data_IF_180766744261
#
_entry.id   IF_180766744261
#
_cell.length_a   1.000
_cell.length_b   1.000
_cell.length_c   1.000
_cell.angle_alpha   90.00
_cell.angle_beta   90.00
_cell.angle_gamma   90.00
#
_symmetry.space_group_name_H-M   'P 1'
#
loop_
_entity.id
_entity.type
_entity.pdbx_description
1 polymer ?
#
# COMPACT_ATOMS: atom_id res chain seq x y z
N UNK A 1 1.32 -16.87 -3.67
CA UNK A 1 1.61 -15.98 -3.00
C UNK A 1 1.09 -16.80 -1.46
N UNK A 2 1.34 -17.68 -1.73
CA UNK A 2 0.96 -18.72 -0.37
C UNK A 2 1.28 -17.84 1.30
N UNK A 3 0.52 -17.98 2.14
CA UNK A 3 0.99 -17.11 3.45
C UNK A 3 1.23 -15.58 3.03
N UNK A 4 1.38 -14.81 2.56
CA UNK A 4 1.75 -13.47 2.48
C UNK A 4 0.33 -12.37 2.82
N UNK A 5 1.09 -11.85 4.22
CA UNK A 5 0.43 -10.82 4.86
C UNK A 5 -0.20 -9.74 3.82
N UNK A 6 -1.41 -9.03 3.56
CA UNK A 6 -1.50 -7.88 2.56
C UNK A 6 -3.02 -7.01 3.23
N UNK A 7 -2.26 -5.88 3.33
CA UNK A 7 -3.24 -4.65 3.40
C UNK A 7 -4.21 -4.31 2.74
N UNK A 8 -5.35 -3.97 2.38
CA UNK A 8 -6.27 -3.73 1.11
C UNK A 8 -6.71 -2.05 1.56
N UNK A 9 -6.42 -1.15 0.91
CA UNK A 9 -6.83 0.41 0.69
C UNK A 9 -8.37 0.01 1.19
N UNK A 10 -8.77 0.95 1.78
CA UNK A 10 -9.97 1.05 2.12
C UNK A 10 -11.23 1.37 1.30
N UNK A 11 -10.78 1.57 -0.64
CA UNK A 11 -11.66 1.68 -1.28
C UNK A 11 -11.90 0.49 -2.29
N UNK A 12 -11.49 -0.62 -1.64
CA UNK A 12 -11.58 -1.53 -2.68
C UNK A 12 -12.17 -2.57 -1.74
N UNK A 13 -13.69 -3.03 -2.21
CA UNK A 13 -14.76 -3.93 -1.94
C UNK A 13 -14.05 -5.19 -1.67
N UNK A 14 -14.44 -5.50 -0.15
CA UNK A 14 -14.16 -7.22 0.39
C UNK A 14 -15.26 -7.76 0.89
N UNK A 15 -15.58 -9.09 0.60
CA UNK A 15 -16.55 -9.54 0.35
C UNK A 15 -16.72 -9.93 2.20
N UNK A 16 -17.74 -9.03 2.73
CA UNK A 16 -17.69 -9.63 4.70
C UNK A 16 -16.65 -8.22 4.80
N UNK A 17 -15.78 -8.17 5.16
CA UNK A 17 -15.24 -7.08 5.38
C UNK A 17 -16.07 -5.50 4.78
N UNK A 18 -16.29 -4.56 5.95
CA UNK A 18 -16.40 -2.86 5.92
C UNK A 18 -15.54 -2.48 4.59
N UNK A 19 -16.28 -1.83 3.55
CA UNK A 19 -15.44 -0.77 3.07
C UNK A 19 -15.89 0.36 2.95
N UNK A 20 -15.07 1.23 3.47
CA UNK A 20 -15.70 2.77 3.64
C UNK A 20 -15.39 3.62 2.94
N UNK A 21 -14.41 3.74 2.24
CA UNK A 21 -13.67 4.87 1.59
C UNK A 21 -13.47 6.18 2.64
N UNK A 22 -13.42 5.66 3.77
CA UNK A 22 -12.86 6.55 4.92
C UNK A 22 -13.94 8.08 4.83
N UNK A 23 -15.14 7.78 4.74
CA UNK A 23 -16.12 8.40 4.25
C UNK A 23 -17.48 7.84 5.30
N UNK A 24 -18.01 8.64 5.87
CA UNK A 24 -18.75 8.81 7.04
C UNK A 24 -20.63 7.94 6.72
N UNK A 25 -20.44 8.62 5.13
CA UNK A 25 -21.70 7.55 5.04
C UNK A 25 -21.48 6.22 4.52
N UNK A 26 -20.67 5.87 4.31
CA UNK A 26 -20.12 4.55 3.72
C UNK A 26 -19.47 3.61 4.87
N UNK A 27 -19.43 4.21 6.28
CA UNK A 27 -19.15 3.73 7.87
C UNK A 27 -19.12 2.15 8.25
N UNK A 28 -20.65 1.78 7.60
CA UNK A 28 -21.40 0.98 7.83
C UNK A 28 -21.80 0.04 6.15
N UNK A 29 -20.85 0.38 5.38
CA UNK A 29 -20.94 -0.49 4.13
C UNK A 29 -20.28 -1.97 4.27
N UNK A 30 -21.08 -2.58 3.93
CA UNK A 30 -20.28 -4.08 3.77
C UNK A 30 -20.40 -4.78 2.44
N UNK A 31 -19.60 -4.74 1.55
CA UNK A 31 -19.45 -5.35 0.03
C UNK A 31 -20.19 -6.99 0.18
N UNK A 32 -20.75 -7.82 -0.33
CA UNK A 32 -21.01 -8.88 -0.82
C UNK A 32 -20.01 -9.31 -1.90
N UNK A 33 -19.64 -8.93 -2.25
CA UNK A 33 -18.34 -9.35 -3.32
C UNK A 33 -17.12 -8.53 -3.10
N UNK A 34 -15.93 -9.17 -3.41
CA UNK A 34 -14.79 -8.17 -3.98
C UNK A 34 -14.67 -7.91 -5.10
N UNK A 35 -13.70 -7.05 -4.73
CA UNK A 35 -13.37 -6.49 -6.43
C UNK A 35 -12.45 -7.63 -6.93
N UNK A 36 -11.94 -7.59 -8.37
CA UNK A 36 -11.30 -8.47 -9.01
C UNK A 36 -10.25 -8.60 -8.71
N UNK A 37 -9.42 -7.46 -8.27
CA UNK A 37 -8.18 -7.50 -7.77
C UNK A 37 -7.79 -8.62 -6.14
N UNK A 38 -8.93 -7.94 -5.71
CA UNK A 38 -9.25 -8.37 -4.31
C UNK A 38 -9.36 -9.96 -4.45
N UNK A 39 -10.13 -10.58 -5.36
CA UNK A 39 -9.89 -12.09 -5.41
C UNK A 39 -9.24 -12.52 -5.94
N UNK A 40 -8.48 -12.07 -6.80
CA UNK A 40 -7.28 -13.05 -7.37
C UNK A 40 -6.18 -12.84 -6.40
N UNK A 41 -5.69 -11.58 -5.87
CA UNK A 41 -5.28 -12.03 -4.47
C UNK A 41 -5.18 -13.24 -3.53
N UNK A 42 -6.60 -13.43 -3.21
CA UNK A 42 -7.21 -14.13 -2.18
C UNK A 42 -6.98 -15.39 -3.05
N UNK A 43 -7.09 -15.93 -4.14
CA UNK A 43 -7.25 -17.35 -5.21
C UNK A 43 -5.90 -17.11 -5.04
N UNK A 44 -4.72 -16.18 -4.92
CA UNK A 44 -3.23 -16.59 -5.24
C UNK A 44 -2.50 -17.03 -3.98
N UNK A 45 -3.93 -16.89 -2.71
CA UNK A 45 -3.20 -17.23 -1.27
C UNK A 45 -2.92 -16.20 -0.63
N UNK A 46 -2.92 -14.86 -0.82
CA UNK A 46 -2.68 -13.81 -0.09
C UNK A 46 -3.86 -14.12 1.16
N UNK A 47 -2.93 -13.20 2.23
CA UNK A 47 -3.59 -13.45 3.70
C UNK A 47 -3.94 -11.86 3.98
N UNK A 48 -5.37 -11.69 3.88
CA UNK A 48 -5.92 -10.04 4.13
C UNK A 48 -5.98 -10.07 5.04
N UNK A 49 -5.19 -9.42 5.69
CA UNK A 49 -4.87 -8.75 7.43
C UNK A 49 -5.65 -7.33 7.66
N UNK A 50 -6.25 -6.49 6.85
CA UNK A 50 -7.12 -5.63 7.42
C UNK A 50 -7.32 -4.50 6.14
N UNK A 51 -7.91 -3.55 6.19
CA UNK A 51 -8.85 -2.30 5.57
C UNK A 51 -7.52 -1.30 5.63
N UNK A 52 -6.97 -0.73 5.08
CA UNK A 52 -5.73 0.66 5.59
C UNK A 52 -6.45 1.78 5.36
N UNK A 53 -6.58 2.56 6.67
CA UNK A 53 -7.02 4.25 6.17
C UNK A 53 -6.21 4.67 5.12
N UNK A 54 -7.19 5.92 4.33
CA UNK A 54 -6.27 6.68 3.22
C UNK A 54 -7.12 7.97 3.62
N UNK A 55 -7.29 8.79 2.38
CA UNK A 55 -8.02 10.13 2.56
C UNK A 55 -9.22 10.39 2.06
N UNK A 56 -10.37 10.30 2.78
CA UNK A 56 -11.92 10.41 2.39
C UNK A 56 -11.49 10.47 0.97
N UNK A 57 -12.41 9.60 0.39
CA UNK A 57 -12.58 8.98 -1.12
C UNK A 57 -11.38 9.32 -1.85
N UNK A 58 -10.51 8.66 -1.63
CA UNK A 58 -8.99 9.01 -1.72
C UNK A 58 -8.82 10.12 -2.73
N UNK A 59 -9.38 11.40 -2.13
CA UNK A 59 -9.33 12.61 -2.59
C UNK A 59 -8.34 13.52 -2.10
N UNK A 60 -7.43 13.51 -2.25
CA UNK A 60 -5.94 14.17 -1.44
C UNK A 60 -4.83 13.57 -1.03
N UNK A 61 -3.92 14.39 -0.72
CA UNK A 61 -2.55 14.23 -1.13
C UNK A 61 -1.64 14.47 0.30
N UNK A 62 -1.99 14.51 1.33
CA UNK A 62 -1.59 14.72 2.92
C UNK A 62 -1.96 13.71 3.81
N UNK A 63 -2.79 12.83 4.11
CA UNK A 63 -2.98 12.03 5.14
C UNK A 63 -4.04 12.26 5.94
N UNK A 64 -4.45 13.49 5.55
CA UNK A 64 -5.00 14.03 7.32
C UNK A 64 -6.13 14.17 7.30
N UNK A 65 -7.03 14.12 5.89
CA UNK A 65 -8.51 14.08 5.99
C UNK A 65 -9.09 12.45 5.62
N UNK A 66 -9.35 11.85 7.24
CA UNK A 66 -10.42 10.69 7.02
C UNK A 66 -11.03 10.88 8.39
N UNK A 67 -12.47 10.66 7.87
CA UNK A 67 -13.42 10.09 8.75
C UNK A 67 -12.70 9.36 9.85
N UNK A 68 -12.06 8.90 10.12
CA UNK A 68 -11.64 7.99 11.15
C UNK A 68 -10.20 8.11 11.73
N UNK A 69 -10.35 9.84 11.16
CA UNK A 69 -8.87 10.68 11.75
C UNK A 69 -7.58 10.14 10.97
N UNK A 70 -6.53 11.22 11.51
CA UNK A 70 -5.16 11.14 10.23
C UNK A 70 -4.71 10.11 10.22
N UNK A 71 -3.92 9.15 9.21
CA UNK A 71 -2.51 8.78 9.36
C UNK A 71 -1.50 9.50 9.97
N UNK A 72 -0.50 8.90 10.65
CA UNK A 72 0.71 9.52 11.21
C UNK A 72 1.63 8.21 10.63
N UNK A 73 2.68 9.63 10.22
CA UNK A 73 4.05 9.09 9.51
C UNK A 73 4.81 8.22 10.54
N UNK A 74 5.09 6.77 10.03
CA UNK A 74 5.49 6.00 11.17
C UNK A 74 7.38 6.65 11.33
N UNK A 75 8.00 7.23 10.72
CA UNK A 75 9.47 7.79 11.28
C UNK A 75 9.14 9.20 12.11
N UNK A 76 7.96 9.65 11.79
CA UNK A 76 8.06 11.20 12.98
C UNK A 76 6.22 11.53 12.50
N UNK A 77 5.89 11.58 13.87
CA UNK A 77 4.16 11.94 13.78
C UNK A 77 3.66 12.88 13.43
N UNK A 78 5.06 13.86 13.55
CA UNK A 78 4.81 15.65 13.11
C UNK A 78 5.16 15.66 12.14
N UNK A 79 5.40 14.81 10.68
CA UNK A 79 5.42 14.44 9.59
C UNK A 79 4.41 13.88 9.00
N UNK A 80 3.97 14.57 8.22
CA UNK A 80 2.70 13.82 6.77
C UNK A 80 3.00 12.40 6.25
N UNK A 81 2.18 11.49 6.48
CA UNK A 81 2.54 10.32 5.80
C UNK A 81 2.50 10.53 4.10
N UNK A 82 1.73 11.57 4.04
CA UNK A 82 1.05 11.58 2.23
C UNK A 82 0.22 11.19 1.88
N UNK A 83 -0.74 11.03 1.11
CA UNK A 83 -1.97 10.45 0.48
C UNK A 83 -2.09 10.30 -1.17
N UNK A 84 -2.95 9.66 -1.67
CA UNK A 84 -3.99 9.04 -0.80
C UNK A 84 -4.39 7.62 0.15
N UNK A 85 -3.15 6.94 -0.40
CA UNK A 85 -3.16 5.60 0.33
C UNK A 85 -1.98 5.96 1.16
N UNK A 86 -2.40 6.90 2.17
CA UNK A 86 -1.48 7.53 3.50
C UNK A 86 -1.23 5.50 4.65
N UNK A 87 -2.41 5.81 4.82
CA UNK A 87 -2.59 4.29 5.82
C UNK A 87 -1.62 2.67 5.46
N UNK A 88 -1.93 2.52 3.59
CA UNK A 88 -0.71 1.31 3.24
C UNK A 88 0.40 1.90 3.53
N UNK A 89 1.01 3.11 2.80
CA UNK A 89 2.72 3.22 2.93
C UNK A 89 2.71 3.11 4.66
N UNK A 90 2.23 3.82 5.75
CA UNK A 90 2.28 3.87 6.79
C UNK A 90 2.23 2.26 7.40
N UNK A 91 1.93 1.27 6.50
CA UNK A 91 1.56 -0.14 7.22
C UNK A 91 2.43 -0.79 6.67
N UNK A 92 2.87 -0.76 5.65
CA UNK A 92 4.07 -1.43 5.03
C UNK A 92 5.69 -1.20 5.85
N UNK A 93 6.00 0.12 5.80
CA UNK A 93 6.58 1.09 6.42
C UNK A 93 6.65 0.47 7.67
N UNK A 94 5.99 0.41 8.44
CA UNK A 94 5.98 -0.02 9.82
C UNK A 94 5.88 -1.29 10.41
N UNK A 95 6.36 -2.11 8.92
CA UNK A 95 6.00 -4.02 9.51
C UNK A 95 5.00 -4.44 9.73
N UNK A 96 3.32 -3.55 9.70
CA UNK A 96 2.10 -4.40 10.12
C UNK A 96 1.64 -5.19 8.67
N UNK A 97 2.36 -5.16 7.78
CA UNK A 97 2.18 -5.70 6.15
C UNK A 97 3.12 -6.30 5.95
N UNK A 98 3.45 -6.96 4.75
CA UNK A 98 4.56 -7.40 4.12
C UNK A 98 4.29 -6.73 2.56
N UNK A 99 3.06 -6.38 2.12
CA UNK A 99 2.67 -5.06 1.62
C UNK A 99 1.02 -5.07 1.43
N UNK A 100 0.42 -3.97 0.52
CA UNK A 100 -0.85 -3.72 0.72
C UNK A 100 -1.12 -3.62 -1.43
N UNK A 101 -2.46 -3.22 -1.42
CA UNK A 101 -3.34 -3.51 -2.68
C UNK A 101 -3.82 -2.05 -2.34
N UNK A 102 -2.98 -1.00 -3.19
CA UNK A 102 -4.17 0.29 -3.35
C UNK A 102 -4.40 0.70 -4.69
N UNK A 103 -4.80 1.81 -4.79
CA UNK A 103 -5.16 2.74 -5.87
C UNK A 103 -4.37 3.81 -6.16
N UNK A 104 -3.86 4.11 -7.58
CA UNK A 104 -2.60 5.47 -8.29
C UNK A 104 -3.44 6.08 -8.87
N UNK A 105 -3.73 7.39 -8.97
CA UNK A 105 -4.61 7.72 -10.28
C UNK A 105 -3.44 9.12 -10.50
N UNK A 106 -3.36 9.55 -9.54
CA UNK A 106 -2.38 10.78 -9.54
C UNK A 106 -0.92 11.07 -8.19
N UNK A 107 -0.50 9.55 -7.87
CA UNK A 107 0.27 9.72 -7.48
C UNK A 107 -0.12 9.16 -5.61
N UNK A 108 -1.23 8.69 -5.51
CA UNK A 108 -1.50 8.40 -4.59
C UNK A 108 -1.18 7.06 -3.87
N UNK A 109 -0.18 6.17 -4.70
CA UNK A 109 0.77 5.44 -3.65
C UNK A 109 1.92 5.88 -3.81
N UNK A 110 2.51 6.63 -4.49
CA UNK A 110 4.16 6.95 -4.93
C UNK A 110 4.37 8.46 -3.82
N UNK A 111 3.24 9.22 -3.77
CA UNK A 111 3.43 9.89 -2.60
C UNK A 111 3.64 9.79 -0.84
N UNK A 112 2.49 8.74 -0.88
CA UNK A 112 2.55 7.81 0.50
C UNK A 112 3.79 7.65 0.47
N UNK A 113 4.77 6.92 -0.76
CA UNK A 113 5.79 5.60 -0.26
C UNK A 113 7.12 6.78 -0.04
N UNK A 114 7.55 8.15 -0.81
CA UNK A 114 7.92 8.44 -0.54
C UNK A 114 8.66 9.43 0.86
N UNK A 115 6.82 9.81 1.20
CA UNK A 115 7.10 10.31 2.39
C UNK A 115 7.22 9.13 3.70
N UNK A 116 6.48 7.68 3.46
CA UNK A 116 6.90 7.02 4.14
C UNK A 116 8.26 5.89 4.31
N UNK A 117 8.99 6.37 3.09
CA UNK A 117 10.77 5.88 3.11
C UNK A 117 10.18 4.19 2.48
N UNK A 118 9.13 4.27 1.96
CA UNK A 118 8.92 2.83 1.56
C UNK A 118 9.26 2.08 0.05
N UNK A 119 10.42 1.95 -0.15
CA UNK A 119 10.81 1.45 -1.35
C UNK A 119 10.58 0.52 -2.05
N UNK A 120 9.68 -0.56 -1.29
CA UNK A 120 9.00 -1.91 -2.04
C UNK A 120 7.58 -1.47 -2.46
N UNK A 121 6.97 -0.50 -2.16
CA UNK A 121 5.47 0.12 -2.24
C UNK A 121 5.86 0.85 -3.67
N UNK A 122 7.20 1.28 -4.28
CA UNK A 122 7.53 1.69 -5.19
C UNK A 122 8.02 0.57 -6.47
N UNK A 123 8.71 -0.53 -5.92
CA UNK A 123 9.33 -1.38 -6.35
C UNK A 123 7.98 -2.58 -6.91
N UNK A 124 7.08 -2.77 -6.00
CA UNK A 124 5.61 -3.22 -6.35
C UNK A 124 4.54 -3.17 -6.97
N UNK A 125 4.09 -1.41 -7.03
CA UNK A 125 3.96 -1.02 -7.87
C UNK A 125 4.40 -0.63 -9.30
N UNK A 126 5.55 -0.60 -9.78
CA UNK A 126 6.16 -1.09 -10.89
C UNK A 126 6.00 -1.93 -11.27
N UNK A 127 5.81 -3.19 -10.37
CA UNK A 127 6.09 -4.68 -10.99
C UNK A 127 4.19 -5.13 -11.45
N UNK A 128 3.19 -4.39 -10.65
CA UNK A 128 2.18 -4.47 -10.40
C UNK A 128 1.59 -3.82 -12.32
N UNK A 129 2.29 -2.20 -12.43
CA UNK A 129 1.95 -2.09 -13.83
C UNK A 129 2.26 -2.62 -14.61
N UNK A 130 3.75 -3.09 -14.97
CA UNK A 130 4.15 -3.81 -15.94
C UNK A 130 3.15 -5.10 -16.26
N UNK A 131 2.64 -6.06 -14.62
CA UNK A 131 1.79 -7.35 -14.76
C UNK A 131 0.43 -6.55 -15.67
N UNK A 132 -0.11 -5.50 -15.55
CA UNK A 132 -1.31 -4.92 -15.99
C UNK A 132 -0.64 -4.76 -17.51
N UNK A 133 0.22 -4.27 -17.53
CA UNK A 133 0.37 -4.01 -18.87
C UNK A 133 0.36 -5.07 -19.66
N UNK A 134 1.17 -6.25 -19.59
CA UNK A 134 1.17 -7.66 -19.83
C UNK A 134 0.42 -8.51 -20.36
N UNK A 135 -1.24 -8.23 -19.35
CA UNK A 135 -2.47 -8.15 -19.34
C UNK A 135 -3.11 -7.06 -20.48
N UNK A 136 -2.29 -6.37 -21.34
CA UNK A 136 -3.30 -5.52 -22.32
C UNK A 136 -4.52 -4.83 -22.10
N UNK A 137 -4.56 -4.11 -20.83
CA UNK A 137 -5.51 -3.66 -20.16
C UNK A 137 -4.91 -1.69 -20.71
N UNK A 138 -5.85 -1.04 -21.11
CA UNK A 138 -5.51 0.39 -21.81
C UNK A 138 -5.36 0.71 -20.29
N UNK A 139 -3.53 1.44 -20.46
CA UNK A 139 -3.24 2.43 -19.30
C UNK A 139 -3.45 3.75 -19.26
N UNK A 140 -4.07 4.59 -18.98
CA UNK A 140 -4.04 5.80 -19.03
C UNK A 140 -3.29 6.52 -18.07
N UNK A 141 -2.05 7.04 -18.00
CA UNK A 141 -1.06 7.83 -17.50
C UNK A 141 -0.69 7.20 -16.02
N UNK A 142 0.51 6.88 -15.54
CA UNK A 142 1.17 6.67 -14.47
C UNK A 142 2.79 6.82 -15.36
N UNK A 143 3.37 7.93 -15.30
CA UNK A 143 5.00 7.56 -15.00
C UNK A 143 5.01 8.34 -13.69
N UNK A 144 6.50 7.74 -13.63
CA UNK A 144 7.01 8.49 -12.28
C UNK A 144 7.82 10.02 -12.85
N UNK A 145 7.26 11.16 -12.52
CA UNK A 145 8.41 12.28 -12.36
C UNK A 145 9.23 11.96 -11.32
N UNK A 146 11.06 12.67 -11.39
CA UNK A 146 11.36 12.71 -10.30
C UNK A 146 12.63 11.41 -10.05
N UNK A 147 13.88 11.67 -10.60
CA UNK A 147 14.99 10.50 -10.69
C UNK A 147 15.15 10.88 -8.70
N UNK A 148 16.25 9.82 -8.36
CA UNK A 148 16.73 9.58 -7.59
C UNK A 148 17.57 10.88 -6.25
N UNK A 149 16.71 11.69 -5.65
CA UNK A 149 17.31 12.42 -4.73
C UNK A 149 18.00 12.52 -3.50
N UNK A 150 18.96 11.71 -2.98
CA UNK A 150 19.89 11.21 -2.28
C UNK A 150 20.71 10.28 -1.86
N UNK A 151 21.85 10.31 -2.72
CA UNK A 151 23.19 9.84 -3.06
C UNK A 151 23.35 8.88 -1.82
N UNK A 152 22.30 7.62 -1.48
CA UNK A 152 22.80 6.49 -0.05
C UNK A 152 22.44 5.42 -0.30
N UNK A 153 22.36 4.94 -1.77
CA UNK A 153 22.39 3.31 -2.49
C UNK A 153 23.49 2.33 -1.69
N UNK A 154 24.11 2.93 -0.81
CA UNK A 154 25.15 1.87 -0.66
C UNK A 154 25.01 1.08 0.99
N UNK A 155 24.28 0.82 1.33
CA UNK A 155 23.86 0.31 2.82
C UNK A 155 22.37 -0.81 2.67
N UNK A 156 21.63 -0.40 1.82
CA UNK A 156 20.61 -1.15 1.88
C UNK A 156 20.76 -2.42 1.04
N UNK A 157 22.01 -2.67 0.40
CA UNK A 157 22.34 -4.14 0.02
C UNK A 157 22.79 -5.06 1.21
N UNK A 158 23.36 -4.33 2.44
CA UNK A 158 24.38 -5.04 3.35
C UNK A 158 23.02 -5.24 4.76
N UNK A 159 21.96 -4.70 4.60
CA UNK A 159 21.01 -5.01 5.41
C UNK A 159 19.79 -6.12 4.72
N UNK A 160 19.46 -6.15 3.26
CA UNK A 160 19.24 -7.32 2.93
C UNK A 160 20.37 -8.18 2.73
N UNK A 161 21.11 -8.58 3.47
CA UNK A 161 22.10 -9.50 3.35
C UNK A 161 21.56 -10.43 4.65
N UNK A 162 21.64 -9.23 6.16
CA UNK A 162 21.47 -9.36 7.52
C UNK A 162 20.10 -9.89 7.36
N UNK A 163 19.03 -9.97 6.76
CA UNK A 163 17.26 -10.38 6.83
C UNK A 163 17.20 -11.73 6.07
N UNK A 164 18.46 -12.14 5.03
CA UNK A 164 18.52 -13.30 4.53
C UNK A 164 18.97 -14.37 5.37
N UNK A 165 18.69 -14.63 6.74
CA UNK A 165 19.28 -15.74 7.54
C UNK A 165 20.91 -15.41 8.11
N UNK A 166 20.54 -16.09 9.44
CA UNK A 166 21.06 -17.11 9.88
C UNK A 166 20.24 -17.83 10.70
N UNK A 167 18.97 -16.80 10.94
CA UNK A 167 17.90 -17.60 12.29
C UNK A 167 16.53 -18.65 12.10
N UNK A 168 17.32 -19.75 10.66
CA UNK A 168 16.73 -21.02 10.57
C UNK A 168 17.70 -21.97 10.90
N UNK A 169 18.30 -22.33 11.61
CA UNK A 169 18.54 -23.44 12.50
C UNK A 169 19.39 -23.73 13.59
N UNK A 170 18.14 -24.51 14.48
CA UNK A 170 18.65 -25.19 15.62
C UNK A 170 19.23 -26.21 15.34
N UNK A 171 20.56 -25.80 15.90
CA UNK A 171 21.81 -26.77 16.87
C UNK A 171 23.32 -26.46 16.09
#
# INVERSE_FOLDING_TARGET
>A
MHGIPVGIKDFYDTAGIKTTAVFEHFKDRVPTKDAVGVAKLKEAGAIIIGKTNMHKLGMGTTGLDSYFGPVHNPWNSEYIPCGSSSGSAAAVASGMCYTTFDTDAIGSCRLPAACCGDQEVSEAFEKAVETIRNLGLPMSSATAPFGDPSGGISNIKADRKAIAGPGFQRH
#
